data_IF_342654818578
#
_entry.id   IF_342654818578
#
_cell.length_a   1.000
_cell.length_b   1.000
_cell.length_c   1.000
_cell.angle_alpha   90.00
_cell.angle_beta   90.00
_cell.angle_gamma   90.00
#
_symmetry.space_group_name_H-M   'P 1'
#
loop_
_entity.id
_entity.type
_entity.pdbx_description
1 polymer ?
#
# COMPACT_ATOMS: atom_id res chain seq x y z
N UNK A 1 -5.83 -31.75 -24.58
CA UNK A 1 -6.04 -31.85 -22.99
C UNK A 1 -4.46 -31.20 -22.18
N UNK A 2 -3.68 -31.37 -22.68
CA UNK A 2 -2.52 -30.70 -21.75
C UNK A 2 -2.36 -28.92 -21.65
N UNK A 3 -2.95 -28.35 -22.52
CA UNK A 3 -3.21 -27.06 -21.91
C UNK A 3 -3.89 -26.88 -21.05
N UNK A 4 -5.36 -27.70 -21.11
CA UNK A 4 -6.10 -27.26 -19.38
C UNK A 4 -5.55 -27.64 -18.13
N UNK A 5 -4.30 -28.43 -18.45
CA UNK A 5 -3.92 -29.33 -17.07
C UNK A 5 -2.90 -28.11 -16.92
N UNK A 6 -2.10 -27.60 -17.67
CA UNK A 6 -0.99 -26.38 -17.11
C UNK A 6 -1.77 -25.18 -16.77
N UNK A 7 -2.65 -25.19 -17.66
CA UNK A 7 -3.35 -24.02 -16.52
C UNK A 7 -3.87 -24.02 -14.72
N UNK A 8 -4.33 -25.17 -14.71
CA UNK A 8 -5.03 -25.89 -13.78
C UNK A 8 -3.61 -25.57 -12.72
N UNK A 9 -2.90 -26.59 -12.79
CA UNK A 9 -2.09 -26.28 -12.08
C UNK A 9 -0.75 -24.99 -11.82
N UNK A 10 -0.98 -23.57 -13.28
CA UNK A 10 -0.54 -22.43 -12.53
C UNK A 10 -1.42 -21.89 -11.32
N UNK A 11 -2.94 -22.30 -11.70
CA UNK A 11 -3.85 -21.54 -11.04
C UNK A 11 -3.95 -22.03 -9.53
N UNK A 12 -3.12 -23.11 -9.13
CA UNK A 12 -2.97 -23.90 -8.04
C UNK A 12 -1.42 -23.43 -6.85
N UNK A 13 -0.59 -23.10 -8.02
CA UNK A 13 0.45 -22.60 -7.51
C UNK A 13 0.24 -21.16 -6.25
N UNK A 14 -0.39 -20.23 -7.07
CA UNK A 14 -1.02 -19.11 -6.16
C UNK A 14 -1.24 -19.45 -4.95
N UNK A 15 -2.27 -20.06 -4.62
CA UNK A 15 -2.43 -20.33 -3.30
C UNK A 15 -1.17 -20.56 -2.18
N UNK A 16 -0.53 -20.86 -3.25
CA UNK A 16 0.75 -21.50 -1.95
C UNK A 16 1.62 -20.22 -1.73
N UNK A 17 1.81 -19.10 -2.47
CA UNK A 17 2.12 -17.88 -1.87
C UNK A 17 1.81 -17.55 -0.97
N UNK A 18 2.56 -16.75 0.11
CA UNK A 18 2.58 -16.23 0.94
C UNK A 18 2.08 -14.80 1.18
N UNK A 19 1.68 -14.19 1.73
CA UNK A 19 1.36 -12.55 1.55
C UNK A 19 2.31 -11.94 2.24
N UNK A 20 2.59 -11.06 1.14
CA UNK A 20 3.73 -9.99 1.59
C UNK A 20 3.95 -9.51 2.64
N UNK A 21 4.87 -9.66 3.78
CA UNK A 21 4.90 -8.36 4.87
C UNK A 21 4.74 -7.14 4.48
N UNK A 22 3.51 -6.65 5.48
CA UNK A 22 3.83 -5.51 4.65
C UNK A 22 4.00 -3.93 5.77
N UNK A 23 4.57 -4.60 6.94
CA UNK A 23 5.05 -3.98 8.02
C UNK A 23 5.85 -3.06 7.47
N UNK A 24 5.78 -1.51 7.93
CA UNK A 24 7.25 -0.45 8.15
C UNK A 24 6.65 0.53 7.26
N UNK A 25 7.32 1.41 6.85
CA UNK A 25 6.70 3.32 6.20
C UNK A 25 7.47 2.77 4.75
N UNK A 26 5.97 2.85 4.21
CA UNK A 26 6.02 3.07 2.39
C UNK A 26 6.06 4.77 2.05
N UNK A 27 6.90 5.14 1.32
CA UNK A 27 6.98 6.90 1.04
C UNK A 27 6.72 6.45 -0.42
N UNK A 28 5.59 7.35 -1.02
CA UNK A 28 5.15 7.80 -2.66
C UNK A 28 5.48 9.69 -2.28
N UNK A 29 5.64 9.55 -3.92
CA UNK A 29 5.04 10.58 -4.03
C UNK A 29 4.08 10.90 -5.35
N UNK A 30 3.23 12.02 -5.34
CA UNK A 30 2.49 12.26 -6.65
C UNK A 30 2.97 13.88 -7.06
N UNK A 31 3.16 13.73 -8.59
CA UNK A 31 3.43 15.06 -8.97
C UNK A 31 2.19 15.38 -9.78
N UNK A 32 1.70 16.53 -9.38
CA UNK A 32 1.11 17.01 -10.43
C UNK A 32 1.10 18.06 -11.57
N UNK A 33 -0.02 18.41 -12.66
CA UNK A 33 0.13 18.93 -13.52
C UNK A 33 0.42 20.72 -13.17
N UNK A 34 0.70 21.64 -13.93
CA UNK A 34 1.04 22.58 -13.67
C UNK A 34 -0.42 23.35 -13.96
N UNK A 35 -0.48 24.33 -12.72
CA UNK A 35 -1.60 24.48 -12.24
C UNK A 35 -2.16 24.36 -10.73
N UNK A 36 -1.33 23.10 -10.04
CA UNK A 36 -2.31 22.29 -9.10
C UNK A 36 -1.51 23.67 -7.91
N UNK A 37 -2.63 23.22 -6.69
CA UNK A 37 -1.94 24.29 -5.76
C UNK A 37 -0.43 23.77 -4.80
N UNK A 38 0.21 22.79 -5.10
CA UNK A 38 1.24 22.23 -4.94
C UNK A 38 1.78 21.29 -6.15
N UNK A 39 2.77 21.28 -6.58
CA UNK A 39 3.48 20.56 -7.64
C UNK A 39 3.51 19.10 -7.21
N UNK A 40 4.49 19.16 -5.88
CA UNK A 40 4.63 17.63 -5.67
C UNK A 40 3.68 17.74 -4.25
N UNK A 41 3.04 16.25 -3.66
CA UNK A 41 2.53 16.17 -2.75
C UNK A 41 3.30 14.68 -2.46
N UNK A 42 3.86 14.57 -0.77
CA UNK A 42 4.05 13.34 -0.07
C UNK A 42 3.27 12.17 0.74
N UNK A 43 3.35 10.67 0.20
CA UNK A 43 2.61 10.12 0.88
C UNK A 43 3.24 8.90 1.77
N UNK A 44 3.09 9.12 2.98
CA UNK A 44 3.73 8.45 3.66
C UNK A 44 3.29 7.01 4.80
N UNK A 45 2.94 6.01 4.74
CA UNK A 45 2.22 5.20 5.22
C UNK A 45 3.00 4.84 5.99
N UNK A 46 2.51 4.37 7.66
CA UNK A 46 3.46 3.37 8.66
C UNK A 46 2.27 2.35 8.95
N UNK A 47 2.76 1.32 8.84
CA UNK A 47 1.86 0.39 8.25
C UNK A 47 2.28 -0.92 9.57
N UNK A 48 1.75 -1.30 10.30
CA UNK A 48 1.82 -1.91 11.89
C UNK A 48 0.66 -3.00 11.61
N UNK A 49 1.53 -4.39 11.45
CA UNK A 49 0.38 -5.60 11.36
C UNK A 49 0.26 -6.29 12.77
N UNK A 50 -0.30 -6.95 13.75
CA UNK A 50 -0.38 -7.72 14.57
C UNK A 50 -1.43 -8.50 14.51
N UNK A 51 -1.34 -10.02 14.25
CA UNK A 51 -2.38 -11.06 13.72
C UNK A 51 -3.03 -10.63 12.88
N UNK A 52 -4.69 -10.69 12.33
CA UNK A 52 -5.16 -10.04 11.73
C UNK A 52 -5.45 -8.89 12.03
N UNK A 53 -4.94 -8.14 12.41
CA UNK A 53 -4.92 -6.21 13.07
C UNK A 53 -4.45 -5.74 11.99
N UNK A 54 -4.61 -4.62 11.35
CA UNK A 54 -3.81 -3.53 10.31
C UNK A 54 -3.96 -2.36 11.21
N UNK A 55 -2.98 -1.64 12.03
CA UNK A 55 -3.20 -0.48 12.46
C UNK A 55 -1.98 0.69 11.65
N UNK A 56 -2.08 1.59 11.46
CA UNK A 56 -0.98 2.66 11.24
C UNK A 56 -1.52 3.79 11.21
N UNK A 57 -0.54 5.41 10.65
CA UNK A 57 -0.51 6.25 10.23
C UNK A 57 -0.30 6.65 8.97
N UNK A 58 -1.03 7.18 7.92
CA UNK A 58 -1.27 7.73 7.12
C UNK A 58 -0.73 9.47 6.91
N UNK A 59 0.40 10.07 6.42
CA UNK A 59 0.49 11.26 5.94
C UNK A 59 0.27 11.64 4.50
N UNK A 60 -0.28 12.71 4.92
CA UNK A 60 -0.56 13.73 2.84
C UNK A 60 0.23 14.88 3.11
N UNK A 61 1.49 15.31 2.59
CA UNK A 61 2.16 16.50 3.11
C UNK A 61 2.44 17.51 1.63
N UNK A 62 2.86 18.59 1.39
CA UNK A 62 3.65 19.17 0.06
C UNK A 62 4.59 19.85 1.07
N UNK A 63 4.56 20.37 2.69
CA UNK A 63 5.61 20.97 3.41
C UNK A 63 5.34 20.87 4.95
N UNK A 64 5.94 21.44 6.04
CA UNK A 64 5.92 21.09 7.04
C UNK A 64 4.44 21.76 7.60
N UNK A 65 4.06 22.65 6.65
CA UNK A 65 2.48 23.59 7.17
C UNK A 65 1.88 23.14 6.62
N UNK A 66 1.94 22.81 5.74
CA UNK A 66 0.91 21.66 4.68
C UNK A 66 0.80 20.41 4.50
N UNK A 67 0.51 19.90 5.82
CA UNK A 67 0.18 17.97 5.64
C UNK A 67 -1.10 17.88 6.51
N UNK A 68 -1.66 16.61 6.30
CA UNK A 68 -2.91 15.87 6.96
C UNK A 68 -2.00 14.57 7.42
N UNK A 69 -2.55 14.18 9.20
CA UNK A 69 -2.26 13.33 9.37
C UNK A 69 -3.39 12.37 9.84
N UNK A 70 -3.50 11.20 9.36
CA UNK A 70 -4.86 10.31 9.74
C UNK A 70 -4.47 9.00 9.66
N UNK A 71 -4.87 8.38 11.54
CA UNK A 71 -4.34 7.20 11.87
C UNK A 71 -5.64 5.83 11.18
N UNK A 72 -5.15 4.67 10.95
CA UNK A 72 -6.18 3.83 10.26
C UNK A 72 -5.97 2.71 11.00
N UNK A 73 -7.14 1.70 10.74
CA UNK A 73 -7.48 0.83 11.65
C UNK A 73 -7.99 -0.39 10.40
N UNK A 74 -7.60 -1.49 10.78
CA UNK A 74 -8.52 -2.80 9.62
C UNK A 74 -8.25 -4.11 10.05
N UNK A 75 -9.10 -5.22 10.07
CA UNK A 75 -9.20 -6.40 9.94
C UNK A 75 -8.78 -6.90 8.93
N UNK A 76 -7.89 -8.42 8.58
CA UNK A 76 -8.05 -9.05 7.34
C UNK A 76 -8.89 -10.34 7.45
#
# INVERSE_FOLDING_TARGET
MLRKSILSFLLFISVLCGAQDINGIWKGKLVMAPGACFPVYNIELQIQVAGSRITGTAYHFSDSLNYVRENFEGVL
#
